data_IF_939753254942
#
_entry.id   IF_939753254942
#
_cell.length_a   1.000
_cell.length_b   1.000
_cell.length_c   1.000
_cell.angle_alpha   90.00
_cell.angle_beta   90.00
_cell.angle_gamma   90.00
#
_symmetry.space_group_name_H-M   'P 1'
#
loop_
_entity.id
_entity.type
_entity.pdbx_description
1 polymer ?
#
# COMPACT_ATOMS: atom_id res chain seq x y z
N UNK A 1 22.66 11.57 13.27
CA UNK A 1 22.53 11.05 12.78
C UNK A 1 21.07 10.58 12.93
N UNK A 2 20.66 10.52 11.28
CA UNK A 2 19.37 9.96 11.34
C UNK A 2 19.11 8.54 11.33
N UNK A 3 18.40 8.12 11.95
CA UNK A 3 18.05 6.83 11.96
C UNK A 3 16.90 5.96 11.77
N UNK A 4 16.59 5.93 10.42
CA UNK A 4 15.50 5.46 9.39
C UNK A 4 14.87 3.91 10.15
N UNK A 5 15.76 3.25 10.21
CA UNK A 5 15.56 1.65 10.52
C UNK A 5 14.83 1.62 12.23
N UNK A 6 14.91 2.62 12.94
CA UNK A 6 13.89 2.71 14.07
C UNK A 6 12.43 3.30 13.62
N UNK A 7 11.70 3.81 12.91
CA UNK A 7 10.86 4.37 12.33
C UNK A 7 9.68 3.55 12.34
N UNK A 8 8.87 3.23 12.66
CA UNK A 8 7.85 2.21 12.74
C UNK A 8 6.79 2.87 12.53
N UNK A 9 6.05 4.03 13.13
CA UNK A 9 4.77 4.73 12.33
C UNK A 9 5.27 6.31 11.52
N UNK A 10 4.53 6.47 10.76
CA UNK A 10 4.76 7.61 9.92
C UNK A 10 3.62 8.34 9.76
N UNK A 11 3.29 9.63 9.99
CA UNK A 11 2.09 10.37 9.58
C UNK A 11 2.43 11.32 8.57
N UNK A 12 2.17 11.62 7.34
CA UNK A 12 1.94 12.64 6.29
C UNK A 12 0.00 12.95 5.75
N UNK A 13 -0.61 12.52 6.53
CA UNK A 13 -1.73 12.67 6.18
C UNK A 13 -1.80 14.22 6.00
N UNK A 14 -2.88 14.66 5.22
CA UNK A 14 -3.65 16.10 5.04
C UNK A 14 -2.04 17.12 4.37
N UNK A 15 -1.47 16.64 3.47
CA UNK A 15 -0.32 17.60 3.15
C UNK A 15 -0.96 17.57 1.34
N UNK A 16 0.28 17.91 0.89
CA UNK A 16 -0.36 18.29 -0.59
C UNK A 16 0.51 17.42 -1.47
N UNK A 17 1.25 15.88 -1.34
CA UNK A 17 2.14 15.30 -1.96
C UNK A 17 1.06 14.73 -3.22
N UNK A 18 2.34 14.37 -4.31
CA UNK A 18 1.79 14.49 -5.37
C UNK A 18 2.21 12.83 -6.19
N UNK A 19 3.33 12.51 -5.34
CA UNK A 19 4.39 11.28 -5.36
C UNK A 19 4.81 11.18 -3.86
N UNK A 20 5.13 9.97 -4.22
CA UNK A 20 6.33 9.18 -2.81
C UNK A 20 7.76 9.29 -3.20
N UNK A 21 8.62 9.09 -2.24
CA UNK A 21 9.78 9.04 -2.85
C UNK A 21 10.42 7.47 -2.44
N UNK A 22 11.19 7.13 -3.16
CA UNK A 22 12.32 6.18 -3.24
C UNK A 22 13.00 5.67 -2.12
N UNK A 23 13.60 7.08 -1.45
CA UNK A 23 13.84 7.30 0.03
C UNK A 23 13.17 6.16 1.22
N UNK A 24 11.86 6.41 0.87
CA UNK A 24 11.10 5.50 1.14
C UNK A 24 11.60 4.16 1.83
N UNK A 25 12.10 3.64 1.11
CA UNK A 25 12.87 1.89 1.90
C UNK A 25 13.53 1.98 2.54
N UNK A 26 14.83 3.58 3.03
CA UNK A 26 15.48 3.25 3.97
C UNK A 26 14.37 3.38 5.52
N UNK A 27 13.32 3.35 5.27
CA UNK A 27 12.50 2.75 6.72
C UNK A 27 11.92 1.44 6.50
N UNK A 28 13.10 0.41 6.82
CA UNK A 28 12.80 -1.10 6.73
C UNK A 28 11.97 -1.15 7.79
N UNK A 29 11.97 -0.62 8.87
CA UNK A 29 10.68 -0.72 9.89
C UNK A 29 9.49 -0.35 10.16
N UNK A 30 9.52 0.50 9.39
CA UNK A 30 8.01 1.06 8.80
C UNK A 30 6.89 0.09 8.89
N UNK A 31 5.72 0.27 10.02
CA UNK A 31 4.71 -0.79 9.99
C UNK A 31 3.76 -0.27 9.59
N UNK A 32 3.31 1.40 10.44
CA UNK A 32 1.64 1.95 10.13
C UNK A 32 2.70 3.06 8.92
N UNK A 33 1.87 3.87 8.15
CA UNK A 33 1.76 4.80 7.39
C UNK A 33 0.25 5.25 7.10
N UNK A 34 0.16 6.95 7.14
CA UNK A 34 -1.00 7.29 6.80
C UNK A 34 -0.58 8.74 5.84
N UNK A 35 -1.12 8.63 4.75
CA UNK A 35 -1.11 9.13 3.32
C UNK A 35 -2.46 9.96 2.88
N UNK A 36 -3.86 9.59 3.91
CA UNK A 36 -4.58 10.44 3.78
C UNK A 36 -5.25 11.60 3.45
N UNK A 37 -5.67 11.99 2.35
CA UNK A 37 -5.64 13.46 2.36
C UNK A 37 -4.81 14.52 1.71
N UNK A 38 -4.15 13.57 0.47
CA UNK A 38 -3.29 14.04 -0.56
C UNK A 38 -3.60 14.29 -1.90
N UNK A 39 -2.67 14.40 -2.30
CA UNK A 39 -3.06 14.25 -3.98
C UNK A 39 -2.44 13.35 -4.68
N UNK A 40 -1.93 12.11 -4.24
CA UNK A 40 -1.71 10.99 -5.09
C UNK A 40 -2.45 10.24 -6.12
N UNK A 41 -2.26 10.83 -7.18
CA UNK A 41 -2.84 10.02 -8.87
C UNK A 41 -2.21 8.57 -8.84
N UNK A 42 -1.25 8.56 -9.22
CA UNK A 42 -0.70 7.44 -9.85
C UNK A 42 -0.58 6.26 -8.94
N UNK A 43 -1.56 5.45 -8.58
CA UNK A 43 -1.67 4.11 -8.07
C UNK A 43 -0.63 3.10 -7.89
N UNK A 44 0.01 3.18 -9.42
CA UNK A 44 1.27 2.37 -9.94
C UNK A 44 2.48 2.61 -9.06
N UNK A 45 3.00 4.00 -9.06
CA UNK A 45 4.10 4.63 -8.59
C UNK A 45 4.18 4.90 -7.41
N UNK A 46 3.09 4.75 -6.84
CA UNK A 46 2.77 4.50 -5.43
C UNK A 46 2.99 3.32 -4.74
N UNK A 47 2.27 1.87 -5.61
CA UNK A 47 2.64 0.90 -4.99
C UNK A 47 3.84 0.25 -5.64
N UNK A 48 4.49 1.22 -6.21
CA UNK A 48 6.26 0.37 -6.61
C UNK A 48 7.29 1.04 -5.53
N UNK A 49 6.67 2.07 -4.78
CA UNK A 49 7.69 2.45 -4.38
C UNK A 49 7.04 1.47 -2.49
N UNK A 50 5.82 1.53 -2.10
CA UNK A 50 5.22 1.02 -0.81
C UNK A 50 5.76 -0.43 -0.65
N UNK A 51 6.06 -1.07 -2.12
CA UNK A 51 6.52 -2.65 -1.85
C UNK A 51 8.01 -2.67 -1.43
N UNK A 52 8.60 -1.76 -1.23
CA UNK A 52 9.96 -1.81 -0.60
C UNK A 52 9.53 -1.90 1.04
N UNK A 53 8.38 -2.29 0.91
CA UNK A 53 8.69 -1.17 2.62
C UNK A 53 8.09 -3.17 3.37
N UNK A 54 8.72 -3.27 3.76
CA UNK A 54 8.47 -5.55 4.46
C UNK A 54 7.56 -5.73 5.76
N UNK A 55 7.53 -4.32 6.47
CA UNK A 55 6.97 -4.70 7.44
C UNK A 55 5.21 -3.56 7.34
N UNK A 56 5.46 -3.04 6.75
CA UNK A 56 4.23 -1.92 6.53
C UNK A 56 3.13 -2.88 6.58
N UNK A 57 2.02 -3.39 8.12
CA UNK A 57 1.11 -3.25 7.68
C UNK A 57 -0.59 -3.00 7.86
N UNK A 58 -0.73 -1.42 8.47
CA UNK A 58 -1.41 -0.51 8.24
C UNK A 58 -1.26 0.73 7.54
N UNK A 59 -1.83 0.88 6.02
CA UNK A 59 -1.53 2.04 5.52
C UNK A 59 -3.33 2.85 5.44
N UNK A 60 -3.19 4.06 5.14
CA UNK A 60 -4.19 4.79 4.84
C UNK A 60 -4.13 5.63 3.28
N UNK A 61 -4.59 5.71 2.20
CA UNK A 61 -4.25 6.43 0.95
C UNK A 61 -6.10 7.29 0.57
N UNK A 62 -7.20 6.91 1.34
CA UNK A 62 -8.51 7.42 1.10
C UNK A 62 -8.37 9.29 1.13
N UNK A 63 -8.83 9.91 0.36
CA UNK A 63 -8.81 11.06 0.11
C UNK A 63 -7.74 11.59 -0.74
N UNK A 64 -7.34 10.59 -1.46
CA UNK A 64 -6.45 10.64 -2.48
C UNK A 64 -7.25 10.53 -4.05
N UNK A 65 -6.77 11.40 -5.25
CA UNK A 65 -7.14 11.24 -6.28
C UNK A 65 -7.43 9.38 -6.95
N UNK A 66 -6.15 8.72 -6.36
CA UNK A 66 -6.19 7.19 -6.61
C UNK A 66 -7.01 6.29 -6.20
N UNK A 67 -8.08 7.11 -5.22
CA UNK A 67 -9.16 6.08 -4.73
C UNK A 67 -9.72 5.81 -6.10
N UNK A 68 -10.02 7.16 -6.84
CA UNK A 68 -11.11 6.13 -7.92
C UNK A 68 -10.78 5.17 -9.22
N UNK A 69 -8.72 4.43 -8.83
CA UNK A 69 -9.06 4.05 -9.45
C UNK A 69 -9.29 2.66 -9.32
N UNK A 70 -10.28 2.03 -10.98
CA UNK A 70 -11.00 0.58 -11.04
C UNK A 70 -10.08 -0.48 -10.06
N UNK A 71 -10.99 -1.00 -9.43
CA UNK A 71 -10.52 -2.14 -8.34
C UNK A 71 -9.53 -1.81 -7.13
N UNK A 72 -9.20 -0.78 -6.99
CA UNK A 72 -8.94 0.13 -5.72
C UNK A 72 -8.11 -0.76 -4.62
N UNK A 73 -8.98 -0.86 -3.82
CA UNK A 73 -8.93 -1.91 -2.86
C UNK A 73 -7.86 -3.26 -2.72
N UNK A 74 -8.41 -4.12 -4.18
CA UNK A 74 -8.12 -5.10 -4.49
C UNK A 74 -6.46 -5.23 -5.42
N UNK A 75 -6.32 -3.78 -5.72
CA UNK A 75 -5.15 -3.81 -6.77
C UNK A 75 -4.07 -3.37 -5.16
N UNK A 76 -4.32 -2.62 -4.45
CA UNK A 76 -3.44 -2.41 -3.63
C UNK A 76 -3.19 -3.79 -2.59
N UNK A 77 -4.25 -4.70 -2.05
CA UNK A 77 -4.13 -5.75 -1.07
C UNK A 77 -3.54 -7.00 -2.48
N UNK A 78 -3.47 -7.23 -3.57
CA UNK A 78 -2.54 -7.82 -4.22
C UNK A 78 -0.95 -7.19 -4.51
N UNK A 79 -1.05 -6.31 -4.49
CA UNK A 79 0.86 -5.22 -4.57
C UNK A 79 1.45 -5.70 -3.09
N UNK A 80 0.49 -5.54 -2.12
CA UNK A 80 0.93 -5.53 -0.54
C UNK A 80 0.69 -6.69 0.07
N UNK A 81 0.80 -7.75 0.19
CA UNK A 81 0.55 -8.75 0.54
C UNK A 81 0.28 -8.88 2.49
N UNK A 82 1.61 -7.98 2.36
CA UNK A 82 1.80 -8.16 3.89
C UNK A 82 0.25 -7.03 4.95
N UNK A 83 -0.33 -6.10 3.99
CA UNK A 83 -1.36 -5.48 5.03
C UNK A 83 -2.22 -6.57 5.75
N UNK A 84 -2.60 -5.79 7.06
CA UNK A 84 -3.36 -5.98 7.52
C UNK A 84 -5.00 -5.27 7.64
N UNK A 85 -4.26 -3.91 7.37
CA UNK A 85 -5.33 -2.59 7.34
C UNK A 85 -5.18 -1.99 6.33
N UNK A 86 -5.87 -1.67 5.92
CA UNK A 86 -6.13 -0.43 4.66
C UNK A 86 -7.10 0.34 4.59
N UNK A 87 -7.27 1.60 4.71
CA UNK A 87 -8.37 3.33 4.96
C UNK A 87 -9.54 2.40 6.13
N UNK A 88 -8.66 2.15 7.14
CA UNK A 88 -9.33 2.11 8.48
C UNK A 88 -10.11 1.04 8.44
N UNK A 89 -9.99 0.50 7.70
CA UNK A 89 -10.59 -1.71 7.76
C UNK A 89 -10.08 -2.54 7.43
N UNK A 90 -10.31 -3.32 8.37
CA UNK A 90 -9.11 -4.76 8.41
C UNK A 90 -9.34 -5.53 6.88
N UNK A 91 -8.37 -6.16 7.16
CA UNK A 91 -7.99 -7.11 5.56
C UNK A 91 -8.62 -8.63 5.95
N UNK A 92 -9.79 -8.29 5.65
CA UNK A 92 -10.27 -9.94 5.80
C UNK A 92 -10.58 -11.07 4.79
N UNK A 93 -10.60 -12.35 5.83
CA UNK A 93 -10.38 -13.77 4.92
C UNK A 93 -10.85 -13.83 3.47
N UNK A 94 -12.62 -13.00 3.46
CA UNK A 94 -12.93 -12.34 2.27
C UNK A 94 -12.24 -11.76 1.00
N UNK A 95 -11.24 -11.15 1.73
CA UNK A 95 -10.57 -9.90 0.35
C UNK A 95 -9.07 -11.03 0.21
N UNK A 96 -8.79 -12.27 1.02
CA UNK A 96 -7.28 -12.85 0.49
C UNK A 96 -7.96 -13.78 -0.27
N UNK A 97 -8.97 -14.83 0.49
CA UNK A 97 -9.77 -15.73 -0.41
C UNK A 97 -9.65 -15.10 -2.04
N UNK A 98 -10.49 -14.15 -2.31
CA UNK A 98 -10.45 -13.53 -3.70
C UNK A 98 -9.35 -13.46 -4.55
N UNK A 99 -8.32 -12.82 -4.18
CA UNK A 99 -7.09 -12.83 -4.21
C UNK A 99 -6.21 -14.57 -5.18
N UNK A 100 -6.28 -14.91 -4.19
CA UNK A 100 -6.11 -16.78 -4.26
C UNK A 100 -6.44 -17.64 -5.54
N UNK A 101 -7.46 -16.97 -5.62
CA UNK A 101 -8.63 -17.79 -6.79
C UNK A 101 -8.37 -16.87 -7.89
N UNK A 102 -7.97 -15.74 -8.16
CA UNK A 102 -7.37 -15.20 -9.24
C UNK A 102 -6.21 -15.54 -9.49
N UNK A 103 -5.14 -15.97 -8.61
CA UNK A 103 -4.12 -16.11 -9.37
C UNK A 103 -3.65 -17.61 -9.56
N UNK A 104 -4.31 -18.45 -9.25
CA UNK A 104 -5.01 -19.65 -10.13
C UNK A 104 -5.47 -19.99 -11.30
N UNK A 105 -6.21 -18.61 -11.09
CA UNK A 105 -7.15 -18.98 -12.90
C UNK A 105 -5.71 -18.61 -13.90
N UNK A 106 -4.97 -17.85 -13.68
CA UNK A 106 -3.82 -16.77 -14.54
C UNK A 106 -2.64 -17.68 -14.61
N UNK A 107 -2.52 -18.78 -14.03
CA UNK A 107 -2.04 -20.27 -14.28
C UNK A 107 -1.62 -20.89 -14.75
N UNK A 108 -3.27 -21.13 -15.86
CA UNK A 108 -4.20 -22.13 -16.50
C UNK A 108 -3.61 -21.75 -17.95
N UNK A 109 -2.71 -20.75 -18.44
CA UNK A 109 -2.46 -20.29 -19.84
C UNK A 109 -0.60 -20.62 -20.01
N UNK A 110 -0.02 -21.50 -19.36
CA UNK A 110 1.05 -21.64 -20.09
C UNK A 110 1.11 -23.55 -20.27
N UNK A 111 1.02 -23.41 -21.23
CA UNK A 111 1.50 -24.77 -22.10
C UNK A 111 1.69 -24.89 -23.36
#
# INVERSE_FOLDING_TARGET
MEQPEHLTWLDLSFNKLTTISTELAEFSSLKIMYLHGNMLKELGKVLQTLRSLPQLYSLTLHGNPLEEHKKYRTKILNSLPQLRSLDFTNVTVSDKLHLKKKVKRNSSYTT
#
